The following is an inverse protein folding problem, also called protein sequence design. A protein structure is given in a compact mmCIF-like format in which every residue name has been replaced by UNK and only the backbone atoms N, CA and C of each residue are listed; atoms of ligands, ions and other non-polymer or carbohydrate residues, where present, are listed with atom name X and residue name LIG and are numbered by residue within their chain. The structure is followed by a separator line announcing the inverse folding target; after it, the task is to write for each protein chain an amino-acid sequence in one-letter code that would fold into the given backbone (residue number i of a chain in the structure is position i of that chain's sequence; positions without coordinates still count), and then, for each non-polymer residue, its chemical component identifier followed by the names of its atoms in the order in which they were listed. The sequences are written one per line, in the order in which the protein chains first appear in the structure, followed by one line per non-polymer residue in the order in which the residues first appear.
data_IF_961941385685
#
_entry.id   IF_961941385685
#
_cell.length_a   1.000
_cell.length_b   1.000
_cell.length_c   1.000
_cell.angle_alpha   90.00
_cell.angle_beta   90.00
_cell.angle_gamma   90.00
#
_symmetry.space_group_name_H-M   'P 1'
#
loop_
_entity.id
_entity.type
_entity.pdbx_description
1 polymer ?
#
# COMPACT_ATOMS: atom_id res chain seq x y z
N UNK A 1 26.53 -4.92 -9.49
CA UNK A 1 25.57 -4.13 -9.25
C UNK A 1 24.64 -4.91 -10.16
N UNK A 2 24.89 -4.62 -11.77
CA UNK A 2 24.09 -4.94 -12.92
C UNK A 2 23.21 -6.46 -13.16
N UNK A 3 24.49 -7.56 -12.45
CA UNK A 3 24.54 -8.63 -12.41
C UNK A 3 23.48 -9.33 -10.92
N UNK A 4 23.10 -8.37 -10.10
CA UNK A 4 22.34 -8.63 -9.11
C UNK A 4 20.73 -7.93 -9.19
N UNK A 5 20.80 -6.94 -10.24
CA UNK A 5 19.54 -6.78 -10.60
C UNK A 5 19.05 -7.66 -11.50
N UNK A 6 19.57 -8.04 -12.69
CA UNK A 6 19.34 -9.00 -13.61
C UNK A 6 19.06 -10.24 -12.90
N UNK A 7 19.89 -10.53 -11.51
CA UNK A 7 19.23 -11.77 -11.12
C UNK A 7 18.03 -11.72 -10.14
N UNK A 8 17.57 -10.61 -9.45
CA UNK A 8 16.65 -10.42 -9.10
C UNK A 8 15.28 -10.32 -9.79
N UNK A 9 15.49 -9.42 -11.67
CA UNK A 9 14.73 -9.99 -12.49
C UNK A 9 14.22 -10.97 -13.02
N UNK A 10 15.18 -12.08 -13.19
CA UNK A 10 14.93 -13.32 -13.22
C UNK A 10 14.45 -14.01 -12.41
N UNK A 11 14.54 -14.19 -11.04
CA UNK A 11 14.02 -15.14 -9.91
C UNK A 11 12.10 -14.23 -9.92
N UNK A 12 12.08 -12.97 -9.95
CA UNK A 12 10.63 -12.38 -10.29
C UNK A 12 9.76 -12.84 -11.44
N UNK A 13 10.29 -13.15 -12.73
CA UNK A 13 9.85 -13.52 -14.32
C UNK A 13 10.02 -15.03 -13.61
N UNK A 14 10.24 -15.76 -13.60
CA UNK A 14 10.22 -17.46 -12.89
C UNK A 14 8.62 -17.71 -12.16
N UNK A 15 8.45 -16.67 -11.29
CA UNK A 15 7.04 -16.62 -10.17
C UNK A 15 5.54 -16.28 -10.57
N UNK A 16 6.16 -15.79 -12.39
CA UNK A 16 4.83 -15.25 -13.26
C UNK A 16 3.66 -16.58 -13.83
N UNK A 17 4.33 -17.49 -13.49
CA UNK A 17 3.40 -18.63 -14.07
C UNK A 17 2.88 -19.74 -13.58
N UNK A 18 2.69 -19.59 -11.69
CA UNK A 18 1.22 -19.59 -11.17
C UNK A 18 0.38 -18.07 -10.58
N UNK A 19 0.91 -17.16 -10.89
CA UNK A 19 0.46 -15.89 -10.43
C UNK A 19 -1.19 -15.45 -10.48
N UNK A 20 -2.32 -15.95 -11.03
CA UNK A 20 -3.64 -15.93 -11.22
C UNK A 20 -4.12 -16.40 -9.93
N UNK A 21 -3.47 -17.67 -9.32
CA UNK A 21 -4.35 -18.42 -8.58
C UNK A 21 -3.76 -17.97 -6.92
N UNK A 22 -2.49 -16.81 -6.87
CA UNK A 22 -2.09 -17.22 -5.46
C UNK A 22 -2.62 -15.85 -4.79
N UNK A 23 -2.69 -15.74 -3.20
CA UNK A 23 -3.44 -14.62 -2.76
C UNK A 23 -2.68 -13.94 -2.23
N UNK A 24 -1.16 -13.74 -2.52
CA UNK A 24 -0.28 -13.09 -2.56
C UNK A 24 0.11 -11.77 -3.41
N UNK A 25 0.47 -10.74 -2.99
CA UNK A 25 1.36 -9.68 -4.13
C UNK A 25 2.12 -8.93 -3.00
N UNK A 26 3.28 -7.90 -3.60
CA UNK A 26 4.38 -7.48 -3.26
C UNK A 26 4.05 -6.43 -3.87
N UNK A 27 4.88 -5.26 -3.24
CA UNK A 27 4.36 -3.47 -4.24
C UNK A 27 5.57 -2.63 -3.54
N UNK A 28 5.27 -1.71 -3.87
CA UNK A 28 5.52 -0.17 -3.27
C UNK A 28 4.97 0.76 -3.45
N UNK A 29 4.33 1.40 -2.23
CA UNK A 29 3.26 2.56 -2.16
C UNK A 29 4.32 3.64 -1.85
N UNK A 30 4.17 4.98 -2.87
CA UNK A 30 4.01 6.08 -2.84
C UNK A 30 3.19 7.26 -2.80
N UNK A 31 2.81 7.87 -1.43
CA UNK A 31 2.47 8.47 -0.68
C UNK A 31 2.83 10.05 -0.57
N UNK A 32 2.13 10.70 -0.42
CA UNK A 32 2.34 12.50 0.52
C UNK A 32 3.06 12.15 1.58
N UNK A 33 2.54 11.53 1.99
CA UNK A 33 2.86 10.92 3.64
C UNK A 33 3.50 9.85 3.64
N UNK A 34 3.97 8.94 3.21
CA UNK A 34 4.64 7.76 3.36
C UNK A 34 5.23 7.10 2.11
N UNK A 35 6.56 6.19 1.90
CA UNK A 35 6.71 5.58 1.12
C UNK A 35 7.51 4.30 1.47
N UNK A 36 6.30 3.58 0.71
CA UNK A 36 6.41 2.08 1.50
C UNK A 36 6.65 1.01 0.42
N UNK A 37 7.17 -0.02 1.30
CA UNK A 37 7.00 -1.48 1.00
C UNK A 37 5.61 -1.88 1.82
N UNK A 38 5.26 -2.92 0.51
CA UNK A 38 3.43 -3.32 0.50
C UNK A 38 3.39 -4.30 0.24
N UNK A 39 2.93 -4.95 1.43
CA UNK A 39 2.49 -6.65 0.97
C UNK A 39 1.30 -6.47 0.92
N UNK A 40 0.13 -7.68 -0.12
CA UNK A 40 -1.55 -7.86 0.15
C UNK A 40 -1.60 -9.51 0.33
N UNK A 41 -2.51 -9.25 0.80
CA UNK A 41 -2.80 -10.66 0.98
C UNK A 41 -4.14 -11.10 0.66
N UNK A 42 -4.40 -11.13 -0.56
CA UNK A 42 -5.76 -11.73 -1.27
C UNK A 42 -6.54 -12.81 -0.62
N UNK A 43 -7.82 -12.63 0.34
CA UNK A 43 -8.59 -13.78 1.18
C UNK A 43 -9.24 -14.01 0.13
N UNK A 44 -9.80 -13.36 -1.01
CA UNK A 44 -10.76 -13.73 -1.99
C UNK A 44 -10.39 -12.31 -3.06
N UNK A 45 -11.23 -12.55 -4.23
CA UNK A 45 -11.46 -11.14 -5.48
C UNK A 45 -12.07 -10.16 -4.87
N UNK A 46 -12.83 -10.19 -4.03
CA UNK A 46 -13.60 -9.57 -2.81
C UNK A 46 -12.49 -8.45 -1.77
N UNK A 47 -12.22 -9.49 -0.80
CA UNK A 47 -11.60 -8.49 -0.01
C UNK A 47 -10.06 -8.90 -0.18
N UNK A 48 -9.25 -8.12 0.61
CA UNK A 48 -7.72 -8.51 0.87
C UNK A 48 -7.15 -7.76 1.98
N UNK A 49 -6.04 -8.27 3.12
CA UNK A 49 -5.31 -7.01 4.09
C UNK A 49 -4.29 -6.70 3.23
N UNK A 50 -3.64 -5.96 3.71
CA UNK A 50 -2.89 -4.42 2.69
C UNK A 50 -2.04 -3.86 4.00
N UNK A 51 -0.80 -4.97 4.47
CA UNK A 51 0.33 -4.22 4.64
C UNK A 51 1.42 -2.97 4.25
N UNK A 52 1.68 -2.41 4.96
CA UNK A 52 2.51 -1.04 4.55
C UNK A 52 3.84 -1.50 5.58
N UNK A 53 4.83 -1.17 5.00
CA UNK A 53 6.40 -0.83 5.96
C UNK A 53 6.77 0.40 5.37
N UNK A 54 7.54 1.49 5.86
CA UNK A 54 8.12 2.25 5.32
C UNK A 54 8.60 3.77 5.71
N UNK A 55 8.87 4.85 5.26
CA UNK A 55 9.26 5.25 5.51
C UNK A 55 8.08 6.68 5.45
N UNK A 56 7.78 7.59 7.13
CA UNK A 56 7.12 8.73 7.44
C UNK A 56 7.35 9.81 7.39
N UNK A 57 7.02 10.52 6.25
CA UNK A 57 7.65 11.79 6.25
C UNK A 57 8.62 12.03 5.40
N UNK A 58 8.98 11.00 4.67
CA UNK A 58 10.56 10.95 4.05
C UNK A 58 11.61 10.52 4.94
N UNK A 59 11.73 11.29 5.88
CA UNK A 59 12.98 11.35 7.08
C UNK A 59 12.73 11.23 8.38
N UNK A 60 11.69 11.67 8.49
CA UNK A 60 11.23 12.10 10.37
C UNK A 60 10.84 10.47 10.73
N UNK A 61 10.31 9.00 10.37
CA UNK A 61 10.28 8.27 10.95
C UNK A 61 9.74 7.19 9.75
N UNK A 62 9.17 6.17 10.85
CA UNK A 62 8.70 4.56 10.38
C UNK A 62 7.65 4.65 10.15
N UNK A 63 6.84 4.31 9.36
CA UNK A 63 5.60 3.69 10.19
C UNK A 63 5.13 2.35 9.68
N UNK A 64 4.52 1.58 10.43
CA UNK A 64 3.86 -0.02 9.57
C UNK A 64 2.05 0.53 10.01
N UNK A 65 1.41 0.07 8.75
CA UNK A 65 0.19 -0.12 8.71
C UNK A 65 -0.38 -1.25 8.32
N UNK A 66 -1.62 -1.49 8.72
CA UNK A 66 -2.20 -2.88 8.39
C UNK A 66 -4.01 -2.52 8.04
N UNK A 67 -4.36 -2.77 6.96
CA UNK A 67 -5.64 -2.44 6.24
C UNK A 67 -6.49 -3.38 5.71
N UNK A 68 -7.67 -3.34 6.53
CA UNK A 68 -8.70 -4.45 5.74
C UNK A 68 -9.06 -3.77 4.65
N UNK A 69 -9.23 -4.27 3.18
CA UNK A 69 -9.69 -3.53 1.70
C UNK A 69 -10.98 -4.34 1.32
N UNK A 70 -11.77 -3.70 0.74
CA UNK A 70 -12.99 -4.39 0.20
C UNK A 70 -13.00 -3.53 -1.60
N UNK A 71 -13.13 -4.40 -2.39
CA UNK A 71 -13.28 -4.49 -3.66
C UNK A 71 -14.41 -4.16 -3.64
N UNK A 72 -15.12 -3.01 -3.81
CA UNK A 72 -16.14 -2.24 -4.00
C UNK A 72 -16.88 -2.77 -5.36
N UNK A 73 -16.17 -2.30 -5.95
CA UNK A 73 -16.49 -2.45 -7.76
C UNK A 73 -15.50 -3.07 -8.13
N UNK A 74 -15.69 -4.02 -9.37
CA UNK A 74 -14.71 -4.02 -10.52
C UNK A 74 -15.00 -4.27 -11.41
N UNK A 75 -14.80 -3.69 -12.72
CA UNK A 75 -15.28 -3.23 -14.24
C UNK A 75 -14.04 -4.44 -15.35
N UNK A 76 -14.21 -5.82 -15.89
CA UNK A 76 -13.20 -6.23 -16.22
C UNK A 76 -12.86 -5.93 -17.85
N UNK A 77 -14.36 -5.55 -18.25
CA UNK A 77 -14.64 -5.45 -19.93
C UNK A 77 -15.09 -3.66 -19.97
N UNK A 78 -14.08 -2.77 -18.85
CA UNK A 78 -14.00 -1.23 -19.47
C UNK A 78 -12.87 -1.05 -20.43
N UNK A 79 -12.93 -0.03 -21.05
CA UNK A 79 -12.20 0.45 -21.80
C UNK A 79 -10.69 1.13 -21.33
N UNK A 80 -9.66 1.03 -21.67
CA UNK A 80 -8.84 -0.31 -22.56
C UNK A 80 -9.52 -1.73 -21.96
N UNK A 81 -9.52 -2.76 -22.70
CA UNK A 81 -9.96 -4.23 -22.70
C UNK A 81 -8.72 -4.83 -22.09
N UNK A 82 -7.29 -4.50 -22.02
CA UNK A 82 -6.49 -4.71 -21.58
C UNK A 82 -6.38 -5.02 -19.75
N UNK A 83 -6.86 -4.54 -19.48
CA UNK A 83 -6.73 -4.35 -17.90
C UNK A 83 -8.32 -4.94 -17.24
N UNK A 84 -7.91 -5.33 -16.05
CA UNK A 84 -9.11 -5.49 -15.38
C UNK A 84 -9.50 -3.96 -14.29
N UNK A 85 -10.20 -3.12 -14.20
CA UNK A 85 -10.65 -2.04 -13.54
C UNK A 85 -11.24 -2.19 -11.77
N UNK A 86 -10.71 -1.68 -10.85
CA UNK A 86 -11.52 -1.96 -9.80
C UNK A 86 -11.16 -0.39 -8.97
N UNK A 87 -12.45 -0.29 -8.02
CA UNK A 87 -12.26 0.36 -7.02
C UNK A 87 -12.72 0.09 -5.40
N UNK A 88 -11.58 0.14 -4.58
CA UNK A 88 -11.61 -0.50 -3.22
C UNK A 88 -11.43 0.63 -2.38
N UNK A 89 -11.82 0.01 -0.99
CA UNK A 89 -12.19 1.25 0.37
C UNK A 89 -11.39 0.05 1.49
N UNK A 90 -11.12 0.96 2.63
CA UNK A 90 -10.85 -0.29 3.51
C UNK A 90 -10.69 0.75 4.65
N UNK A 91 -10.72 -0.20 6.00
CA UNK A 91 -10.06 0.44 7.17
C UNK A 91 -8.93 0.09 7.58
N UNK A 92 -8.44 0.20 8.82
CA UNK A 92 -7.18 -0.68 10.02
C UNK A 92 -6.63 0.66 10.56
N UNK A 93 -5.48 -0.34 10.68
CA UNK A 93 -4.59 1.30 11.55
C UNK A 93 -3.19 0.76 11.46
N UNK A 94 -2.50 2.07 11.98
CA UNK A 94 -0.92 2.20 11.72
C UNK A 94 -0.19 2.62 13.05
N UNK A 95 1.10 2.21 13.25
CA UNK A 95 1.48 2.65 14.44
C UNK A 95 3.00 3.08 13.58
N UNK A 96 3.94 3.68 14.67
CA UNK A 96 4.97 4.45 13.78
C UNK A 96 6.00 4.81 14.93
N UNK A 97 6.97 5.27 14.48
CA UNK A 97 8.14 6.76 15.42
C UNK A 97 8.26 7.61 14.64
N UNK A 98 8.14 8.76 15.32
CA UNK A 98 8.28 10.44 14.42
C UNK A 98 9.37 10.81 15.52
N UNK A 99 10.54 11.32 15.11
CA UNK A 99 11.53 12.19 15.08
C UNK A 99 12.05 13.36 14.41
N UNK A 100 11.32 14.06 14.97
CA UNK A 100 11.23 15.86 14.56
C UNK A 100 11.65 16.53 15.91
N UNK A 101 12.02 17.91 15.47
CA UNK A 101 13.31 18.81 15.96
C UNK A 101 11.97 18.87 17.65
N UNK A 102 10.85 18.81 17.36
CA UNK A 102 10.09 19.41 18.55
C UNK A 102 9.41 18.41 19.00
N UNK A 103 9.20 16.93 18.42
CA UNK A 103 8.31 16.09 19.39
C UNK A 103 9.13 14.64 18.52
N UNK A 104 9.09 14.09 19.87
CA UNK A 104 9.93 12.80 19.48
C UNK A 104 8.41 11.92 20.20
N UNK A 105 8.94 10.51 19.28
CA UNK A 105 7.79 9.36 19.97
C UNK A 105 7.01 8.64 19.37
N UNK A 106 6.50 8.08 19.89
CA UNK A 106 5.35 7.10 19.30
C UNK A 106 3.68 7.22 18.81
N UNK A 107 3.82 7.24 17.71
CA UNK A 107 2.13 7.21 16.94
C UNK A 107 1.38 5.95 16.95
N UNK A 108 0.41 6.05 16.98
CA UNK A 108 -0.86 4.99 16.85
C UNK A 108 -2.25 5.71 16.46
N UNK A 109 -2.62 5.18 15.22
CA UNK A 109 -3.95 5.38 15.12
C UNK A 109 -4.63 4.78 13.85
N UNK A 110 -5.98 4.76 13.79
CA UNK A 110 -6.73 4.28 12.42
C UNK A 110 -6.02 4.95 11.35
N UNK A 111 -6.24 4.20 9.90
CA UNK A 111 -5.97 4.89 8.68
C UNK A 111 -7.15 3.86 8.18
N UNK A 112 -7.67 4.90 7.19
CA UNK A 112 -8.83 4.62 6.22
C UNK A 112 -7.76 4.58 4.64
N UNK A 113 -8.58 3.51 3.55
CA UNK A 113 -8.31 4.18 2.33
C UNK A 113 -9.48 4.08 1.22
N UNK A 114 -9.03 4.67 -0.01
CA UNK A 114 -9.59 4.79 -0.69
C UNK A 114 -9.01 4.84 -2.13
N UNK A 115 -9.46 3.66 -2.78
CA UNK A 115 -8.44 3.90 -4.35
C UNK A 115 -8.81 3.36 -5.43
N UNK A 116 -8.65 3.40 -6.80
CA UNK A 116 -8.97 3.20 -7.99
C UNK A 116 -7.79 2.98 -8.63
N UNK A 117 -8.00 1.85 -9.68
CA UNK A 117 -6.90 1.52 -10.23
C UNK A 117 -7.18 0.06 -11.69
N UNK A 118 -5.84 -0.35 -11.73
CA UNK A 118 -6.18 -1.61 -12.91
C UNK A 118 -5.42 -2.97 -12.75
N UNK A 119 -5.56 -4.06 -12.81
CA UNK A 119 -4.77 -4.85 -12.66
C UNK A 119 -4.50 -5.41 -14.20
N UNK A 120 -3.37 -5.64 -14.60
CA UNK A 120 -3.20 -6.11 -16.55
C UNK A 120 -3.75 -7.76 -16.35
N UNK A 121 -4.63 -7.96 -17.23
CA UNK A 121 -4.93 -9.41 -17.75
C UNK A 121 -4.03 -10.57 -18.06
N UNK A 122 -3.09 -10.29 -18.41
CA UNK A 122 -1.66 -11.01 -19.14
C UNK A 122 -0.70 -11.01 -18.05
N UNK A 123 -0.80 -10.08 -17.76
CA UNK A 123 0.46 -10.12 -15.96
C UNK A 123 -0.07 -9.58 -14.98
N UNK A 124 0.21 -10.35 -13.80
CA UNK A 124 -0.61 -9.96 -12.32
C UNK A 124 -0.13 -8.71 -11.93
N UNK A 125 -0.03 -7.73 -12.27
CA UNK A 125 0.32 -6.58 -11.90
C UNK A 125 -0.67 -5.59 -11.87
N UNK A 126 -0.59 -4.63 -10.45
CA UNK A 126 -1.65 -3.62 -10.32
C UNK A 126 -1.40 -2.25 -10.41
N UNK A 127 -1.67 -1.33 -11.03
CA UNK A 127 -1.33 -0.13 -10.39
C UNK A 127 -2.31 0.81 -10.37
N UNK A 128 -2.29 1.52 -9.35
CA UNK A 128 -3.69 2.11 -8.58
C UNK A 128 -3.23 3.70 -8.14
N UNK A 129 -3.92 4.40 -7.82
CA UNK A 129 -4.07 5.61 -6.94
C UNK A 129 -4.87 5.01 -5.66
N UNK A 130 -4.22 6.09 -4.89
CA UNK A 130 -4.69 5.89 -3.34
C UNK A 130 -5.06 7.31 -2.54
N UNK A 131 -5.97 7.44 -1.66
CA UNK A 131 -6.08 8.28 -0.70
C UNK A 131 -6.16 7.41 0.64
N UNK A 132 -4.87 7.41 1.41
CA UNK A 132 -5.01 6.76 2.47
C UNK A 132 -4.57 7.83 3.97
N UNK A 133 -6.18 8.06 4.49
CA UNK A 133 -5.65 9.56 5.64
C UNK A 133 -5.16 8.77 6.63
N UNK A 134 -4.17 9.25 7.77
CA UNK A 134 -4.30 8.64 8.81
C UNK A 134 -4.63 9.47 10.15
N UNK A 135 -5.51 9.17 10.93
CA UNK A 135 -5.57 9.81 12.03
C UNK A 135 -4.25 9.73 13.11
N UNK A 136 -3.27 10.50 13.50
CA UNK A 136 -2.41 9.88 14.09
C UNK A 136 -2.08 10.52 15.19
N UNK A 137 -2.13 9.72 16.73
CA UNK A 137 -2.17 9.96 18.14
C UNK A 137 -0.66 10.20 18.58
N UNK A 138 -0.08 11.11 18.51
CA UNK A 138 1.11 10.99 19.35
C UNK A 138 0.53 10.49 20.80
N UNK A 139 1.74 9.41 21.63
CA UNK A 139 2.02 8.78 22.72
C UNK A 139 2.66 9.43 23.66
N UNK A 140 3.59 10.53 23.55
CA UNK A 140 4.04 11.09 24.19
C UNK A 140 3.54 11.92 25.09
N UNK A 141 4.19 12.63 25.78
CA UNK A 141 3.72 13.72 27.24
C UNK A 141 2.03 14.36 26.96
N UNK A 142 1.79 14.65 25.76
CA UNK A 142 0.74 15.68 25.27
C UNK A 142 -0.02 15.15 24.25
N UNK A 143 -0.69 14.12 24.10
CA UNK A 143 -1.59 13.49 23.24
C UNK A 143 -2.35 15.02 22.26
N UNK A 144 -1.32 14.56 21.08
CA UNK A 144 -1.54 15.66 19.86
C UNK A 144 -2.15 14.71 18.76
N UNK A 145 -2.37 15.34 17.75
CA UNK A 145 -3.09 14.96 16.63
C UNK A 145 -1.70 15.55 15.09
N UNK A 146 -1.11 14.41 14.95
CA UNK A 146 -0.18 14.87 13.59
C UNK A 146 -0.92 14.63 12.41
N UNK A 147 -1.48 16.23 11.71
CA UNK A 147 -2.06 16.72 10.77
C UNK A 147 -1.71 16.03 9.72
N UNK A 148 -0.10 15.32 9.62
CA UNK A 148 0.27 15.32 8.06
C UNK A 148 0.02 14.06 7.64
N UNK A 149 -0.76 12.94 8.90
CA UNK A 149 -1.34 11.70 8.11
C UNK A 149 -2.44 12.05 6.66
N UNK A 150 -3.22 13.02 7.26
CA UNK A 150 -4.11 12.98 6.63
C UNK A 150 -4.46 13.23 4.70
N UNK A 151 -3.03 14.14 4.36
CA UNK A 151 -3.08 14.46 2.92
C UNK A 151 -1.81 13.14 2.18
N UNK A 152 -2.24 12.17 2.91
CA UNK A 152 -1.95 10.95 1.99
C UNK A 152 -2.39 10.20 0.81
N UNK A 153 -2.25 11.08 -0.11
CA UNK A 153 -2.61 10.16 -2.04
C UNK A 153 -1.37 10.09 -2.12
N UNK A 154 -1.51 9.35 -2.23
CA UNK A 154 -0.41 7.90 -3.81
C UNK A 154 -0.74 7.07 -4.97
N UNK A 155 0.57 6.45 -5.16
CA UNK A 155 0.14 6.15 -5.96
C UNK A 155 0.84 4.35 -5.77
N UNK A 156 0.23 3.14 -6.17
CA UNK A 156 1.03 1.91 -5.79
C UNK A 156 1.04 0.87 -7.05
N UNK A 157 2.09 -0.12 -6.50
CA UNK A 157 2.28 -0.95 -7.73
C UNK A 157 2.64 -2.36 -7.23
N UNK A 158 1.83 -2.83 -7.27
CA UNK A 158 1.32 -4.63 -6.81
C UNK A 158 2.16 -5.58 -7.93
N UNK A 159 2.71 -6.24 -7.70
CA UNK A 159 2.69 -8.02 -8.28
C UNK A 159 2.37 -8.77 -7.56
N UNK A 160 1.66 -9.71 -8.22
CA UNK A 160 0.54 -10.61 -7.84
C UNK A 160 1.14 -12.18 -7.81
N UNK A 161 1.86 -12.97 -7.02
CA UNK A 161 2.65 -13.90 -7.21
C UNK A 161 2.19 -15.48 -6.45
#
# INVERSE_FOLDING_TARGET
MKKILFSLFVCVASLSAQAQSTPHAIGIHFGGSTSDLEYQYHFNKKNFLDITAGLFNLDEGFALQGVYNWNIRQWPNWTPNFATWKFWGGFGAGVGFYDHQEHDGMFLGPVGTLGFGFTLKDIPLTFGVDYRPMVAFNLGDDLDIIDRGFRNIGVTLTYRF
#
